data_IF_382336810378
#
_entry.id   IF_382336810378
#
_cell.length_a   1.000
_cell.length_b   1.000
_cell.length_c   1.000
_cell.angle_alpha   90.00
_cell.angle_beta   90.00
_cell.angle_gamma   90.00
#
_symmetry.space_group_name_H-M   'P 1'
#
loop_
_entity.id
_entity.type
_entity.pdbx_description
1 polymer ?
#
# COMPACT_ATOMS: atom_id res chain seq x y z
N UNK A 1 -25.23 -3.19 4.47
CA UNK A 1 -24.45 -3.15 5.05
C UNK A 1 -23.03 -1.87 5.31
N UNK A 2 -23.44 -1.01 5.61
CA UNK A 2 -22.23 -0.02 5.46
C UNK A 2 -20.72 -0.58 5.87
N UNK A 3 -19.74 -0.69 5.25
CA UNK A 3 -18.85 -1.03 5.35
C UNK A 3 -17.94 0.10 6.19
N UNK A 4 -17.84 -0.75 7.34
CA UNK A 4 -17.99 0.35 8.73
C UNK A 4 -16.47 1.87 8.82
N UNK A 5 -15.59 1.18 7.87
CA UNK A 5 -14.54 2.34 7.91
C UNK A 5 -13.87 2.35 6.82
N UNK A 6 -13.42 3.73 5.82
CA UNK A 6 -13.26 3.72 4.73
C UNK A 6 -14.26 4.70 3.52
N UNK A 7 -13.83 4.82 2.53
CA UNK A 7 -13.82 5.72 1.42
C UNK A 7 -14.77 5.21 0.52
N UNK A 8 -15.70 5.38 0.60
CA UNK A 8 -17.48 4.89 -0.34
C UNK A 8 -17.00 6.10 -1.78
N UNK A 9 -16.96 5.24 -3.18
CA UNK A 9 -17.84 6.15 -4.26
C UNK A 9 -18.51 5.75 -4.87
N UNK A 10 -20.04 5.82 -5.27
CA UNK A 10 -21.17 5.24 -5.49
C UNK A 10 -21.42 6.23 -7.32
N UNK A 11 -21.48 5.10 -8.21
CA UNK A 11 -21.34 5.24 -9.37
C UNK A 11 -22.66 5.17 -9.75
N UNK A 12 -23.66 5.33 -10.62
CA UNK A 12 -24.72 4.83 -11.48
C UNK A 12 -24.58 4.79 -12.48
N UNK A 13 -24.47 3.56 -12.88
CA UNK A 13 -24.52 3.20 -14.42
C UNK A 13 -25.82 2.45 -14.76
N UNK A 14 -26.88 2.80 -15.28
CA UNK A 14 -28.80 2.05 -15.31
C UNK A 14 -27.98 0.88 -16.13
N UNK A 15 -29.05 -0.25 -15.48
CA UNK A 15 -29.51 0.54 -14.48
C UNK A 15 -28.99 0.05 -13.03
N UNK A 16 -27.82 -0.36 -13.06
CA UNK A 16 -26.68 -0.68 -11.68
C UNK A 16 -26.46 0.19 -11.30
N UNK A 17 -26.17 0.30 -9.37
CA UNK A 17 -25.59 1.02 -8.58
C UNK A 17 -24.14 0.49 -8.07
N UNK A 18 -23.30 1.03 -8.10
CA UNK A 18 -21.50 0.72 -8.25
C UNK A 18 -21.40 1.28 -6.44
N UNK A 19 -21.67 1.01 -6.09
CA UNK A 19 -20.45 1.31 -4.68
C UNK A 19 -19.21 0.66 -4.91
N UNK A 20 -17.92 1.72 -4.44
CA UNK A 20 -16.40 1.41 -4.80
C UNK A 20 -16.15 1.94 -3.59
N UNK A 21 -14.96 0.88 -2.64
CA UNK A 21 -14.46 1.00 -1.46
C UNK A 21 -13.48 1.25 -1.03
N UNK A 22 -12.42 1.89 -0.71
CA UNK A 22 -11.15 2.30 -0.75
C UNK A 22 -10.86 1.99 1.19
N UNK A 23 -9.86 1.13 1.67
CA UNK A 23 -9.94 1.57 3.15
C UNK A 23 -9.41 2.71 3.31
N UNK A 24 -9.63 2.66 4.53
CA UNK A 24 -9.25 4.49 5.57
C UNK A 24 -8.29 5.20 4.71
N UNK A 25 -7.99 5.91 3.85
CA UNK A 25 -6.73 6.80 3.61
C UNK A 25 -6.73 6.93 2.11
N UNK A 26 -5.34 7.07 1.78
CA UNK A 26 -5.09 7.74 1.01
C UNK A 26 -5.19 6.80 -0.78
N UNK A 27 -5.83 6.86 -1.33
CA UNK A 27 -6.18 6.43 -2.31
C UNK A 27 -5.03 5.78 -3.75
N UNK A 28 -4.47 4.66 -3.21
CA UNK A 28 -3.12 4.60 -3.67
C UNK A 28 -3.90 3.39 -4.92
N UNK A 29 -4.18 3.51 -5.77
CA UNK A 29 -4.44 2.23 -7.17
C UNK A 29 -6.14 1.76 -6.98
N UNK A 30 -6.81 0.97 -7.71
CA UNK A 30 -8.40 0.66 -7.13
C UNK A 30 -8.73 0.62 -6.09
N UNK A 31 -10.46 0.13 -6.20
CA UNK A 31 -10.96 0.00 -4.95
C UNK A 31 -10.88 -1.30 -4.76
N UNK A 32 -10.79 -1.62 -3.45
CA UNK A 32 -10.79 -3.26 -2.47
C UNK A 32 -11.60 -3.94 -2.81
N UNK A 33 -13.31 -3.09 -2.78
CA UNK A 33 -14.26 -3.77 -2.81
C UNK A 33 -15.09 -3.06 -3.56
N UNK A 34 -16.04 -3.92 -4.73
CA UNK A 34 -17.42 -3.26 -5.25
C UNK A 34 -18.49 -3.99 -5.11
N UNK A 35 -19.17 -3.45 -4.74
CA UNK A 35 -20.44 -3.79 -4.53
C UNK A 35 -21.34 -3.02 -5.91
N UNK A 36 -21.94 -4.10 -6.85
CA UNK A 36 -22.85 -3.87 -8.05
C UNK A 36 -24.18 -4.49 -7.49
N UNK A 37 -25.14 -3.53 -7.43
CA UNK A 37 -26.60 -3.55 -6.80
C UNK A 37 -27.90 -3.02 -8.10
N UNK A 38 -28.34 -3.73 -8.04
CA UNK A 38 -29.67 -3.58 -9.44
C UNK A 38 -30.68 -1.69 -8.54
N UNK A 39 -30.37 -0.71 -9.42
CA UNK A 39 -31.39 0.52 -9.03
C UNK A 39 -32.43 -0.40 -8.13
N UNK A 40 -32.85 0.44 -7.11
CA UNK A 40 -34.65 0.81 -6.98
C UNK A 40 -35.54 0.58 -7.15
N UNK A 41 -35.72 1.14 -8.64
CA UNK A 41 -36.23 1.99 -9.51
C UNK A 41 -35.77 0.84 -10.85
N UNK A 42 -34.92 0.31 -11.07
CA UNK A 42 -34.65 -0.49 -12.30
C UNK A 42 -35.60 -1.89 -12.52
N UNK A 43 -36.00 -1.32 -14.01
CA UNK A 43 -37.02 -2.59 -14.73
C UNK A 43 -36.84 -3.63 -14.86
N UNK A 44 -37.49 -4.79 -14.45
CA UNK A 44 -37.11 -6.08 -13.94
C UNK A 44 -36.48 -6.45 -15.13
N UNK A 45 -37.10 -5.85 -16.42
CA UNK A 45 -36.29 -7.05 -18.08
C UNK A 45 -35.01 -6.25 -18.28
N UNK A 46 -34.29 -5.20 -17.45
CA UNK A 46 -33.01 -4.65 -17.54
C UNK A 46 -32.13 -4.92 -17.07
N UNK A 47 -32.98 -6.03 -15.36
CA UNK A 47 -31.93 -6.73 -14.52
C UNK A 47 -31.82 -8.25 -14.44
N UNK A 48 -32.99 -8.37 -15.43
CA UNK A 48 -33.23 -10.24 -15.58
C UNK A 48 -31.62 -10.71 -16.06
N UNK A 49 -31.10 -10.44 -16.77
CA UNK A 49 -29.55 -11.22 -16.88
C UNK A 49 -28.70 -11.09 -16.17
N UNK A 50 -29.18 -10.37 -15.14
CA UNK A 50 -28.26 -9.98 -14.05
C UNK A 50 -26.59 -9.86 -14.19
N UNK A 51 -26.24 -9.43 -13.54
CA UNK A 51 -24.34 -8.81 -13.53
C UNK A 51 -23.42 -9.93 -14.42
N UNK A 52 -23.70 -9.47 -16.11
CA UNK A 52 -22.91 -10.01 -17.12
C UNK A 52 -21.62 -9.31 -17.18
N UNK A 53 -20.51 -9.77 -18.25
CA UNK A 53 -19.47 -9.01 -18.44
C UNK A 53 -19.53 -7.72 -19.16
N UNK A 54 -20.71 -7.34 -19.86
CA UNK A 54 -21.10 -6.24 -20.28
C UNK A 54 -21.62 -5.48 -19.28
N UNK A 55 -21.78 -5.29 -17.96
CA UNK A 55 -22.07 -4.45 -17.09
C UNK A 55 -20.70 -4.47 -16.22
N UNK A 56 -19.91 -5.61 -15.96
CA UNK A 56 -18.28 -5.40 -15.31
C UNK A 56 -17.63 -4.40 -16.58
N UNK A 57 -17.72 -4.55 -17.50
CA UNK A 57 -17.07 -3.34 -18.65
C UNK A 57 -17.64 -1.92 -18.29
N UNK A 58 -19.12 -1.67 -18.33
CA UNK A 58 -18.69 -0.33 -17.82
C UNK A 58 -19.01 0.09 -16.94
N UNK A 59 -18.04 -0.38 -15.94
CA UNK A 59 -17.39 0.24 -14.74
C UNK A 59 -16.06 0.93 -14.96
N UNK A 60 -16.86 2.41 -14.22
CA UNK A 60 -15.13 3.46 -14.90
C UNK A 60 -14.60 3.34 -13.62
N UNK A 61 -13.43 2.71 -13.49
CA UNK A 61 -12.78 2.69 -12.61
C UNK A 61 -11.75 4.06 -12.48
N UNK A 62 -11.43 4.39 -13.53
CA UNK A 62 -10.56 5.75 -13.69
C UNK A 62 -11.23 6.65 -13.37
N UNK A 63 -12.45 7.22 -13.73
CA UNK A 63 -13.40 7.98 -12.74
C UNK A 63 -13.39 7.82 -11.19
N UNK A 64 -13.90 6.58 -10.69
CA UNK A 64 -13.82 6.06 -9.47
C UNK A 64 -12.54 6.38 -8.73
N UNK A 65 -11.47 6.45 -8.81
CA UNK A 65 -10.31 6.47 -8.44
C UNK A 65 -9.65 8.18 -8.53
N UNK A 66 -10.40 8.69 -9.48
CA UNK A 66 -9.94 10.31 -9.35
C UNK A 66 -11.24 10.82 -8.56
N UNK A 67 -12.46 10.49 -8.10
CA UNK A 67 -13.27 11.19 -7.49
C UNK A 67 -12.89 10.68 -5.57
N UNK A 68 -11.90 9.04 -5.65
CA UNK A 68 -11.75 8.92 -4.38
C UNK A 68 -10.61 9.67 -4.09
N UNK A 69 -9.65 10.01 -4.98
CA UNK A 69 -8.58 10.98 -4.76
C UNK A 69 -8.58 12.46 -4.33
N UNK A 70 -9.80 13.02 -5.29
CA UNK A 70 -10.55 14.21 -4.56
C UNK A 70 -10.98 14.17 -3.49
N UNK A 71 -11.54 13.20 -3.27
CA UNK A 71 -12.64 12.82 -1.55
C UNK A 71 -12.16 12.85 -0.41
N UNK A 72 -11.02 11.79 -0.63
CA UNK A 72 -9.97 11.81 -0.03
C UNK A 72 -9.05 12.59 1.11
N UNK A 73 -8.81 12.51 2.74
CA UNK A 73 -8.92 13.96 3.06
C UNK A 73 -7.52 13.97 2.93
N UNK A 74 -7.10 15.36 3.27
CA UNK A 74 -5.84 16.14 2.25
C UNK A 74 -4.48 15.59 2.91
N UNK A 75 -4.38 15.02 3.95
CA UNK A 75 -2.88 14.60 4.62
C UNK A 75 -3.72 12.60 4.34
N UNK A 76 -2.59 12.44 3.77
CA UNK A 76 -2.66 10.68 3.59
C UNK A 76 -2.31 10.26 5.17
N UNK A 77 -2.93 9.05 5.52
CA UNK A 77 -3.09 8.54 6.79
C UNK A 77 -1.44 7.74 7.74
N UNK A 78 -0.69 7.70 6.70
CA UNK A 78 0.51 7.78 6.54
C UNK A 78 1.16 8.29 7.66
N UNK A 79 0.46 9.81 7.62
CA UNK A 79 0.69 10.95 8.22
C UNK A 79 0.71 10.56 9.75
N UNK A 80 -0.09 9.95 10.17
CA UNK A 80 -0.63 9.56 11.54
C UNK A 80 0.56 8.65 12.09
N UNK A 81 1.03 8.26 11.67
CA UNK A 81 2.31 6.62 11.43
C UNK A 81 3.39 7.43 10.72
N UNK A 82 3.79 9.02 10.26
CA UNK A 82 4.92 9.80 9.88
C UNK A 82 5.93 9.38 11.06
N UNK A 83 5.79 9.66 12.29
CA UNK A 83 7.23 9.16 12.81
C UNK A 83 7.71 8.30 13.48
N UNK A 84 6.83 6.86 13.47
CA UNK A 84 7.37 5.71 13.06
C UNK A 84 7.66 5.39 11.62
N UNK A 85 7.62 5.51 10.90
CA UNK A 85 8.32 5.71 9.49
C UNK A 85 9.69 6.35 9.62
N UNK A 86 9.93 7.32 10.01
CA UNK A 86 11.08 8.58 10.26
C UNK A 86 11.90 8.43 11.03
N UNK A 87 11.56 7.80 12.53
CA UNK A 87 12.26 7.08 13.27
C UNK A 87 13.07 5.29 12.26
N UNK A 88 12.48 4.63 11.76
CA UNK A 88 13.22 3.56 10.91
C UNK A 88 13.50 3.99 9.45
N UNK A 89 13.66 4.89 9.31
CA UNK A 89 14.58 5.45 8.12
C UNK A 89 15.86 6.31 9.09
N UNK A 90 15.91 6.98 10.43
CA UNK A 90 16.48 7.31 10.57
C UNK A 90 17.36 6.13 11.39
N UNK A 91 17.32 4.88 11.64
CA UNK A 91 17.73 3.75 12.01
C UNK A 91 18.48 3.25 10.70
N UNK A 92 18.04 2.78 9.72
CA UNK A 92 18.27 2.55 8.40
C UNK A 92 19.39 3.55 7.98
N UNK A 93 19.43 4.64 8.54
CA UNK A 93 20.43 6.07 7.81
C UNK A 93 21.72 5.25 9.10
N UNK A 94 21.49 5.48 10.25
CA UNK A 94 22.36 4.74 11.24
C UNK A 94 23.18 4.31 11.19
N UNK A 95 22.51 2.97 10.71
CA UNK A 95 23.35 1.60 10.21
C UNK A 95 24.03 1.59 9.30
N UNK A 96 23.58 2.34 7.92
CA UNK A 96 24.03 2.62 7.02
C UNK A 96 25.67 3.42 7.18
N UNK A 97 25.41 4.01 7.68
CA UNK A 97 26.70 5.14 8.51
C UNK A 97 27.62 4.60 9.11
N UNK A 98 27.09 3.61 10.20
CA UNK A 98 28.08 2.59 10.88
C UNK A 98 29.02 1.23 10.46
N UNK A 99 27.85 0.44 9.41
CA UNK A 99 27.81 -0.68 8.79
C UNK A 99 28.20 -0.85 7.64
N UNK A 100 27.89 0.55 6.78
CA UNK A 100 27.56 0.72 5.69
C UNK A 100 26.46 -0.31 4.41
N UNK A 101 26.52 -1.44 3.46
CA UNK A 101 25.48 -1.84 3.10
C UNK A 101 25.48 -3.50 3.57
N UNK A 102 25.10 -3.41 5.04
CA UNK A 102 24.78 -4.61 5.86
C UNK A 102 23.68 -5.44 5.65
N UNK A 103 23.63 -6.31 6.13
CA UNK A 103 22.43 -7.28 5.90
C UNK A 103 21.32 -6.52 7.41
N UNK A 104 21.40 -5.92 8.38
CA UNK A 104 20.72 -5.54 9.33
C UNK A 104 20.37 -3.95 8.67
N UNK A 105 21.12 -3.20 7.80
CA UNK A 105 20.56 -1.90 7.55
C UNK A 105 19.87 -2.92 5.88
N UNK A 106 19.95 -3.57 5.09
CA UNK A 106 19.14 -3.89 4.41
C UNK A 106 17.47 -4.56 4.90
N UNK A 107 17.85 -5.00 5.43
CA UNK A 107 16.20 -5.62 6.33
C UNK A 107 15.32 -4.67 6.96
N UNK A 108 16.14 -3.44 7.94
CA UNK A 108 15.69 -2.44 8.02
C UNK A 108 14.91 -1.36 7.05
N UNK A 109 15.69 -1.57 5.99
CA UNK A 109 15.36 -0.57 4.65
C UNK A 109 14.19 -1.19 4.00
N UNK A 110 14.12 -2.84 4.13
CA UNK A 110 13.18 -3.55 3.11
C UNK A 110 11.59 -3.31 4.34
N UNK A 111 11.94 -3.23 5.31
CA UNK A 111 10.85 -3.12 6.55
C UNK A 111 10.39 -1.68 6.38
N UNK A 112 11.09 -0.55 6.30
CA UNK A 112 10.54 0.79 6.20
C UNK A 112 10.20 1.06 4.96
N UNK A 113 10.12 0.33 3.62
CA UNK A 113 9.74 0.08 2.22
C UNK A 113 8.34 -0.53 2.34
N UNK A 114 7.95 -1.66 3.22
CA UNK A 114 7.35 -2.79 3.13
C UNK A 114 6.13 -2.02 3.40
N UNK A 115 6.33 -1.12 4.62
CA UNK A 115 5.39 -0.28 5.42
C UNK A 115 5.19 0.67 4.47
N UNK A 116 6.19 1.63 3.99
CA UNK A 116 5.75 2.94 3.23
C UNK A 116 4.68 2.46 1.93
N UNK A 117 5.10 1.14 1.01
CA UNK A 117 4.14 0.44 -0.11
C UNK A 117 2.54 0.21 0.66
N UNK A 118 2.74 -0.52 1.92
CA UNK A 118 1.55 -0.92 2.49
C UNK A 118 0.34 0.01 3.05
N UNK A 119 1.17 1.54 3.78
CA UNK A 119 0.45 2.46 3.78
C UNK A 119 0.32 3.36 2.44
N UNK A 120 0.62 3.13 1.57
CA UNK A 120 -0.03 3.90 0.18
C UNK A 120 0.80 5.17 -0.36
N UNK A 121 1.78 4.81 0.02
CA UNK A 121 3.17 6.11 -0.15
C UNK A 121 3.07 6.14 -1.59
N UNK A 122 2.59 7.45 -2.11
CA UNK A 122 2.95 7.60 -3.80
C UNK A 122 4.11 7.51 -4.19
N UNK A 123 5.13 7.89 -3.18
CA UNK A 123 7.35 7.96 -4.08
C UNK A 123 7.74 7.19 -2.93
N UNK A 124 7.60 5.82 -2.60
CA UNK A 124 8.30 5.00 -1.60
C UNK A 124 9.84 5.17 -1.46
N UNK A 125 10.38 5.20 -3.15
CA UNK A 125 11.49 5.36 -3.00
C UNK A 125 12.69 6.61 -2.47
N UNK A 126 11.83 7.83 -3.66
CA UNK A 126 12.39 9.22 -3.56
C UNK A 126 12.25 9.46 -1.62
N UNK A 127 11.32 8.98 -0.95
CA UNK A 127 11.09 9.49 0.37
C UNK A 127 12.26 8.88 1.17
N UNK A 128 12.58 7.64 0.99
CA UNK A 128 13.48 7.35 1.62
C UNK A 128 14.62 7.39 1.12
N UNK A 129 15.36 7.93 0.02
CA UNK A 129 16.60 8.54 -1.04
C UNK A 129 16.93 9.69 0.15
N UNK A 130 15.88 11.20 0.51
CA UNK A 130 15.50 12.12 0.87
C UNK A 130 16.36 11.58 2.45
N UNK A 131 15.44 10.97 3.20
CA UNK A 131 15.99 10.95 4.86
C UNK A 131 17.03 10.01 4.91
N UNK A 132 17.83 9.47 3.85
CA UNK A 132 19.18 8.53 4.05
C UNK A 132 20.12 9.23 3.37
N UNK A 133 19.88 10.30 2.36
CA UNK A 133 20.71 11.55 2.49
C UNK A 133 21.39 10.80 0.82
N UNK A 134 20.59 9.81 0.55
CA UNK A 134 21.10 9.12 -0.66
C UNK A 134 20.33 9.52 -2.29
N UNK A 135 21.00 8.97 -2.82
CA UNK A 135 20.13 9.06 -4.55
C UNK A 135 18.97 7.83 -4.27
N UNK A 136 18.37 8.09 -4.97
CA UNK A 136 16.99 7.59 -5.49
C UNK A 136 17.68 6.16 -6.06
N UNK A 137 18.63 6.18 -6.99
CA UNK A 137 18.75 4.67 -7.61
C UNK A 137 19.98 3.85 -6.81
N UNK A 138 20.64 4.88 -5.65
CA UNK A 138 21.39 4.05 -5.00
C UNK A 138 20.34 2.95 -3.93
N UNK A 139 18.93 3.51 -3.39
CA UNK A 139 18.01 3.16 -2.67
C UNK A 139 17.64 2.05 -3.74
N UNK A 140 16.63 1.96 -4.93
CA UNK A 140 16.92 1.39 -5.60
C UNK A 140 17.72 0.05 -5.76
N UNK A 141 19.08 0.56 -6.16
CA UNK A 141 20.26 -0.81 -5.77
C UNK A 141 20.17 -1.36 -4.90
N UNK A 142 20.15 -0.89 -4.11
CA UNK A 142 19.82 -1.62 -2.08
C UNK A 142 18.86 -2.46 -2.24
N UNK A 143 17.65 -2.16 -2.62
CA UNK A 143 16.58 -2.99 -2.61
C UNK A 143 16.95 -3.88 -3.30
N UNK A 144 17.42 -4.26 -4.95
CA UNK A 144 17.80 -4.80 -5.69
C UNK A 144 18.50 -5.85 -4.94
N UNK A 145 19.01 -5.64 -4.34
CA UNK A 145 20.77 -6.66 -3.98
C UNK A 145 19.66 -6.73 -2.41
N UNK A 146 18.71 -6.67 -1.96
CA UNK A 146 18.35 -7.51 -0.75
C UNK A 146 17.51 -8.20 -0.99
N UNK A 147 16.64 -8.29 -2.78
CA UNK A 147 15.68 -9.29 -3.76
C UNK A 147 16.75 -10.01 -3.87
N UNK A 148 17.86 -10.23 -4.20
CA UNK A 148 18.59 -10.85 -4.80
C UNK A 148 19.29 -12.02 -3.40
N UNK A 149 19.32 -11.44 -2.02
CA UNK A 149 19.71 -11.91 -1.29
C UNK A 149 18.27 -12.60 -0.27
N UNK A 150 17.71 -12.28 -0.81
CA UNK A 150 15.98 -13.14 0.15
C UNK A 150 15.69 -12.42 1.01
N UNK A 151 15.88 -10.87 1.27
CA UNK A 151 15.50 -10.17 2.31
C UNK A 151 14.13 -9.87 1.94
N UNK A 152 13.89 -9.53 0.65
CA UNK A 152 12.73 -9.49 0.12
C UNK A 152 12.30 -10.06 -0.84
N UNK A 153 11.32 -10.61 -0.46
CA UNK A 153 10.36 -11.12 -1.90
C UNK A 153 9.83 -10.28 -2.74
N UNK A 154 9.32 -10.71 -4.04
CA UNK A 154 8.47 -10.26 -5.13
C UNK A 154 7.15 -11.03 -4.48
N UNK A 155 6.13 -10.73 -4.61
CA UNK A 155 4.70 -10.85 -4.82
C UNK A 155 3.97 -11.24 -6.17
N UNK A 156 3.48 -11.54 -7.25
CA UNK A 156 2.83 -10.77 -8.21
C UNK A 156 1.39 -10.31 -7.73
N UNK A 157 1.52 -9.18 -8.00
CA UNK A 157 0.51 -7.91 -7.87
C UNK A 157 0.67 -6.93 -6.62
N UNK A 158 1.56 -7.32 -5.79
CA UNK A 158 2.18 -6.29 -5.12
C UNK A 158 3.72 -5.37 -5.11
N UNK A 159 3.46 -3.99 -5.62
CA UNK A 159 4.81 -3.44 -5.15
C UNK A 159 5.88 -3.49 -4.59
N UNK A 160 5.53 -3.86 -3.25
CA UNK A 160 6.39 -4.03 -2.37
C UNK A 160 7.10 -5.12 -1.87
N UNK A 161 6.50 -5.95 -2.35
CA UNK A 161 6.69 -7.64 -1.58
C UNK A 161 6.65 -7.76 -0.37
N UNK A 162 7.11 -9.12 0.35
CA UNK A 162 6.91 -9.17 1.37
C UNK A 162 8.28 -9.71 2.69
N UNK A 163 8.64 -9.25 3.31
CA UNK A 163 9.94 -9.64 4.06
C UNK A 163 10.38 -11.12 4.05
N UNK A 164 11.67 -11.35 3.80
CA UNK A 164 11.79 -12.93 3.64
C UNK A 164 12.49 -13.26 4.98
N UNK A 165 12.44 -14.72 5.60
CA UNK A 165 12.94 -15.22 6.64
C UNK A 165 14.43 -14.55 7.29
N UNK A 166 15.37 -14.47 6.81
CA UNK A 166 16.30 -13.86 6.66
C UNK A 166 16.01 -12.47 7.05
N UNK A 167 15.22 -11.89 6.77
CA UNK A 167 15.18 -10.23 6.59
C UNK A 167 14.83 -10.14 8.28
N UNK A 168 13.83 -10.81 8.62
CA UNK A 168 12.93 -11.10 9.31
C UNK A 168 13.89 -11.48 10.99
N UNK A 169 14.76 -12.34 11.20
CA UNK A 169 15.66 -13.04 11.62
C UNK A 169 17.12 -12.22 12.10
N UNK A 170 17.35 -11.58 10.72
CA UNK A 170 17.93 -10.11 11.07
C UNK A 170 17.56 -9.17 11.82
N UNK A 171 16.15 -8.61 11.72
CA UNK A 171 16.01 -7.66 12.90
C UNK A 171 16.07 -7.50 14.19
N UNK A 172 15.79 -8.92 15.05
CA UNK A 172 15.25 -10.18 15.90
C UNK A 172 17.01 -9.05 16.37
N UNK A 173 17.77 -8.70 15.95
CA UNK A 173 19.02 -8.73 16.70
C UNK A 173 19.32 -6.94 16.73
N UNK A 174 18.35 -6.27 16.07
CA UNK A 174 18.41 -4.77 15.82
C UNK A 174 17.65 -3.91 17.39
N UNK A 175 18.93 -3.69 18.03
CA UNK A 175 18.47 -2.44 18.83
C UNK A 175 18.13 -1.27 18.67
N UNK A 176 16.87 -0.71 18.59
CA UNK A 176 16.19 0.44 18.22
C UNK A 176 15.10 0.41 17.54
N UNK A 177 14.59 -0.94 16.84
CA UNK A 177 13.38 -0.76 16.39
C UNK A 177 12.30 -0.41 16.91
N UNK A 178 11.02 0.36 16.90
CA UNK A 178 10.36 0.66 17.61
C UNK A 178 9.42 -0.60 17.60
N UNK A 179 8.92 -0.72 19.17
CA UNK A 179 8.27 -2.22 20.46
C UNK A 179 7.15 -2.58 19.21
N UNK A 180 6.19 -2.24 17.74
CA UNK A 180 5.35 -2.49 18.00
C UNK A 180 5.90 -3.06 16.46
N UNK A 181 6.58 -3.88 16.63
CA UNK A 181 7.36 -5.10 15.86
C UNK A 181 7.00 -6.60 16.00
N UNK A 182 5.96 -6.86 16.65
CA UNK A 182 5.81 -8.49 16.05
C UNK A 182 4.90 -8.62 14.96
N UNK A 183 5.56 -9.50 14.22
CA UNK A 183 5.00 -9.92 12.86
C UNK A 183 3.50 -10.34 13.30
N UNK A 184 2.34 -9.63 12.79
CA UNK A 184 1.03 -10.27 13.25
C UNK A 184 1.25 -11.71 12.66
N UNK A 185 1.41 -12.97 13.23
CA UNK A 185 1.42 -14.12 12.85
C UNK A 185 -0.44 -14.24 12.34
N UNK A 186 -0.51 -14.88 11.15
CA UNK A 186 -1.67 -15.56 10.49
C UNK A 186 -2.13 -14.49 9.78
#
# INVERSE_FOLDING_TARGET
MPFSEGLEVVQFRDPWWITMWWPEGAVSGGPQKIVIEAAPDAPPGDVARGISTTVLRRLDLAEAVKKAQETAPASPPWRAEEGRLVELAALAGRLLGGEGVSERYLSVLCLTYRDLVDKGVQAPVPWLAERLGRKPDSVKDHLKKARREGLLTSRAGRAGGDLGERAREALEGVEGLPEEVTPTEG
#
